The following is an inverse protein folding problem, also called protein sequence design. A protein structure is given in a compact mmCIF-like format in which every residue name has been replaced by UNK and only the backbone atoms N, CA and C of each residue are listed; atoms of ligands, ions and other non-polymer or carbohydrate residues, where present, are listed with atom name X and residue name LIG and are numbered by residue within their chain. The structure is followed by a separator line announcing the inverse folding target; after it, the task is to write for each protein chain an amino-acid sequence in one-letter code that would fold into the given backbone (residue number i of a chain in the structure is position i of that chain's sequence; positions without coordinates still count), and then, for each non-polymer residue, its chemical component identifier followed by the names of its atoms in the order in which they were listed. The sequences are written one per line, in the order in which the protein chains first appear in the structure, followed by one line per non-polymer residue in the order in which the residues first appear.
data_IF_502420847644
#
_entry.id   IF_502420847644
#
_cell.length_a   1.000
_cell.length_b   1.000
_cell.length_c   1.000
_cell.angle_alpha   90.00
_cell.angle_beta   90.00
_cell.angle_gamma   90.00
#
_symmetry.space_group_name_H-M   'P 1'
#
loop_
_entity.id
_entity.type
_entity.pdbx_description
1 polymer ?
#
# COMPACT_ATOMS: atom_id res chain seq x y z
N UNK A 1 -23.00 53.69 3.70
CA UNK A 1 -22.65 52.54 2.63
C UNK A 1 -23.99 51.96 2.84
N UNK A 2 -24.65 51.95 2.11
CA UNK A 2 -25.77 50.51 2.95
C UNK A 2 -25.34 49.42 1.98
N UNK A 3 -25.22 48.43 2.57
CA UNK A 3 -24.67 46.66 2.29
C UNK A 3 -25.63 45.85 1.28
N UNK A 4 -25.86 45.91 0.44
CA UNK A 4 -26.63 45.33 -0.80
C UNK A 4 -26.67 43.73 -0.34
N UNK A 5 -27.58 42.85 1.21
CA UNK A 5 -27.35 41.85 1.30
C UNK A 5 -27.74 40.77 0.12
N UNK A 6 -28.54 40.65 -0.97
CA UNK A 6 -28.20 39.95 -2.02
C UNK A 6 -27.26 40.11 -2.68
N UNK A 7 -26.66 40.92 -2.64
CA UNK A 7 -25.07 41.21 -3.40
C UNK A 7 -24.33 40.39 -2.85
N UNK A 8 -23.89 40.44 -1.56
CA UNK A 8 -23.12 39.94 -0.32
C UNK A 8 -23.30 38.03 -0.40
N UNK A 9 -24.24 37.93 -0.55
CA UNK A 9 -24.90 36.36 -0.59
C UNK A 9 -24.99 35.13 -2.06
N UNK A 10 -25.07 36.60 -2.89
CA UNK A 10 -24.35 35.84 -4.28
C UNK A 10 -22.97 35.26 -4.43
N UNK A 11 -22.44 36.52 -3.88
CA UNK A 11 -20.82 36.57 -4.04
C UNK A 11 -20.32 35.60 -3.32
N UNK A 12 -20.95 35.31 -2.02
CA UNK A 12 -20.47 34.17 -1.17
C UNK A 12 -20.67 32.80 -1.53
N UNK A 13 -22.17 32.57 -2.32
CA UNK A 13 -22.29 31.58 -3.41
C UNK A 13 -21.59 31.26 -4.32
N UNK A 14 -21.64 32.30 -5.42
CA UNK A 14 -20.76 32.20 -5.93
C UNK A 14 -19.01 31.48 -5.91
N UNK A 15 -18.45 32.09 -4.76
CA UNK A 15 -16.78 31.77 -4.44
C UNK A 15 -17.23 30.40 -4.25
N UNK A 16 -18.00 30.12 -3.25
CA UNK A 16 -17.79 28.22 -2.80
C UNK A 16 -18.67 27.49 -3.89
N UNK A 17 -19.15 27.68 -4.91
CA UNK A 17 -19.47 26.90 -6.01
C UNK A 17 -18.48 26.42 -6.88
N UNK A 18 -18.11 27.96 -7.41
CA UNK A 18 -16.73 27.87 -8.52
C UNK A 18 -15.56 27.00 -7.85
N UNK A 19 -15.21 26.65 -6.09
CA UNK A 19 -14.00 26.07 -6.09
C UNK A 19 -14.60 24.91 -6.20
N UNK A 20 -15.56 24.10 -5.66
CA UNK A 20 -16.21 23.04 -6.17
C UNK A 20 -16.29 22.49 -7.38
N UNK A 21 -17.06 22.95 -8.08
CA UNK A 21 -17.24 23.07 -9.71
C UNK A 21 -16.37 23.30 -10.67
N UNK A 22 -14.87 24.06 -10.11
CA UNK A 22 -14.33 25.33 -11.27
C UNK A 22 -14.69 26.61 -11.85
N UNK A 23 -13.89 26.96 -12.93
CA UNK A 23 -14.40 28.75 -13.06
C UNK A 23 -15.22 28.27 -14.27
N UNK A 24 -15.56 27.06 -15.09
CA UNK A 24 -16.49 26.88 -16.12
C UNK A 24 -18.40 26.90 -15.35
N UNK A 25 -18.25 27.14 -14.11
CA UNK A 25 -19.94 27.16 -13.82
C UNK A 25 -20.51 28.33 -14.35
N UNK A 26 -21.73 28.02 -15.10
CA UNK A 26 -22.37 29.77 -15.79
C UNK A 26 -23.10 30.23 -14.22
N UNK A 27 -22.75 31.45 -14.32
CA UNK A 27 -23.54 32.35 -12.99
C UNK A 27 -24.21 33.25 -13.75
N UNK A 28 -25.44 33.18 -13.23
CA UNK A 28 -26.28 34.08 -13.73
C UNK A 28 -26.26 35.31 -12.83
N UNK A 29 -27.21 36.40 -12.73
CA UNK A 29 -27.20 37.99 -12.10
C UNK A 29 -27.35 37.39 -10.72
N UNK A 30 -27.87 38.68 -9.57
CA UNK A 30 -28.77 38.87 -8.47
C UNK A 30 -30.29 38.56 -8.65
N UNK A 31 -30.37 38.32 -9.80
CA UNK A 31 -32.00 38.00 -9.70
C UNK A 31 -32.31 37.36 -8.83
N UNK A 32 -33.75 37.16 -8.10
CA UNK A 32 -34.22 36.03 -7.32
C UNK A 32 -34.61 34.71 -7.92
N UNK A 33 -34.19 34.49 -9.02
CA UNK A 33 -34.34 33.00 -9.88
C UNK A 33 -32.91 32.85 -9.92
N UNK A 34 -31.87 33.10 -10.10
CA UNK A 34 -30.56 33.37 -10.06
C UNK A 34 -30.26 32.60 -8.77
N UNK A 35 -30.15 33.48 -7.57
CA UNK A 35 -30.35 33.08 -6.26
C UNK A 35 -30.89 31.93 -5.67
N UNK A 36 -32.49 31.67 -6.25
CA UNK A 36 -32.52 30.67 -5.93
C UNK A 36 -31.70 29.16 -6.73
N UNK A 37 -31.29 29.79 -7.79
CA UNK A 37 -30.69 28.58 -8.58
C UNK A 37 -29.39 28.39 -8.06
N UNK A 38 -28.74 28.93 -7.41
CA UNK A 38 -27.10 29.35 -6.78
C UNK A 38 -27.42 28.64 -5.40
N UNK A 39 -28.50 28.49 -4.26
CA UNK A 39 -28.86 27.86 -3.40
C UNK A 39 -28.91 26.82 -3.71
N UNK A 40 -29.68 26.41 -5.08
CA UNK A 40 -30.24 24.56 -5.12
C UNK A 40 -28.16 24.03 -5.54
N UNK A 41 -27.39 24.47 -6.56
CA UNK A 41 -26.23 24.03 -6.37
C UNK A 41 -25.84 24.07 -5.03
N UNK A 42 -25.78 24.70 -4.14
CA UNK A 42 -24.87 24.84 -3.27
C UNK A 42 -25.50 23.74 -1.73
N UNK A 43 -26.36 23.68 -1.80
CA UNK A 43 -27.40 22.38 -1.23
C UNK A 43 -27.01 21.24 -2.05
N UNK A 44 -27.14 21.04 -3.34
CA UNK A 44 -26.32 20.12 -4.37
C UNK A 44 -24.37 19.29 -3.59
N UNK A 45 -23.87 20.60 -3.49
CA UNK A 45 -22.81 20.40 -3.18
C UNK A 45 -22.52 20.02 -1.71
N UNK A 46 -22.94 20.25 -1.03
CA UNK A 46 -23.08 20.13 0.48
C UNK A 46 -23.56 18.56 0.72
N UNK A 47 -24.70 18.63 -0.24
CA UNK A 47 -25.08 16.53 0.11
C UNK A 47 -23.59 15.74 -0.60
N UNK A 48 -23.22 16.73 -1.84
CA UNK A 48 -22.30 15.85 -2.10
C UNK A 48 -20.91 15.76 -1.22
N UNK A 49 -20.67 17.05 -0.97
CA UNK A 49 -19.40 16.77 0.23
C UNK A 49 -19.70 16.26 1.53
N UNK A 50 -21.59 16.35 1.55
CA UNK A 50 -21.96 15.12 3.01
C UNK A 50 -21.47 13.70 2.86
N UNK A 51 -21.69 13.14 1.45
CA UNK A 51 -21.54 11.64 0.78
C UNK A 51 -19.97 10.93 0.95
N UNK A 52 -19.29 12.44 0.52
CA UNK A 52 -18.04 12.02 0.74
C UNK A 52 -17.26 11.87 1.82
N UNK A 53 -17.84 12.80 2.65
CA UNK A 53 -17.47 12.41 4.10
C UNK A 53 -17.74 11.11 5.08
N UNK A 54 -18.89 10.91 4.55
CA UNK A 54 -19.53 9.25 4.96
C UNK A 54 -18.72 8.19 4.67
N UNK A 55 -18.37 8.59 2.87
CA UNK A 55 -17.26 6.93 2.72
C UNK A 55 -15.73 7.22 2.88
N UNK A 56 -15.89 8.36 3.73
CA UNK A 56 -14.80 8.48 3.95
C UNK A 56 -13.88 7.75 4.53
N UNK A 57 -14.37 7.11 5.49
CA UNK A 57 -13.58 6.47 6.57
C UNK A 57 -13.59 5.27 5.79
N UNK A 58 -15.00 4.29 4.92
CA UNK A 58 -14.76 3.15 4.19
C UNK A 58 -12.92 2.93 3.16
N UNK A 59 -13.52 4.40 2.35
CA UNK A 59 -12.48 4.59 1.33
C UNK A 59 -10.87 4.52 2.14
N UNK A 60 -10.55 5.36 3.44
CA UNK A 60 -9.70 4.95 4.03
C UNK A 60 -8.99 3.62 4.62
N UNK A 61 -10.26 2.89 5.01
CA UNK A 61 -9.18 1.08 5.30
C UNK A 61 -9.38 -0.05 4.11
N UNK A 62 -10.30 0.64 2.77
CA UNK A 62 -9.84 -0.38 1.19
C UNK A 62 -7.99 0.66 1.30
N UNK A 63 -7.79 1.26 1.40
CA UNK A 63 -6.55 2.17 1.14
C UNK A 63 -5.59 1.48 2.20
N UNK A 64 -5.79 0.85 3.27
CA UNK A 64 -5.10 0.56 4.60
C UNK A 64 -4.79 -0.71 3.89
N UNK A 65 -5.95 -1.67 3.73
CA UNK A 65 -5.92 -2.96 3.27
C UNK A 65 -4.88 -3.31 1.64
N UNK A 66 -4.92 -2.03 1.17
CA UNK A 66 -4.52 -1.87 -0.42
C UNK A 66 -3.08 -2.25 0.02
N UNK A 67 -2.54 -1.27 0.66
CA UNK A 67 -1.28 -0.99 1.09
C UNK A 67 -0.56 -2.47 1.45
N UNK A 68 -1.00 -3.33 2.69
CA UNK A 68 -0.47 -4.37 3.49
C UNK A 68 -0.25 -5.31 1.91
N UNK A 69 -1.57 -5.59 1.27
CA UNK A 69 -1.48 -6.27 0.11
C UNK A 69 -0.23 -6.12 -0.81
N UNK A 70 -0.04 -4.73 -1.07
CA UNK A 70 0.91 -4.44 -1.80
C UNK A 70 2.36 -4.87 -1.17
N UNK A 71 2.62 -4.38 -0.02
CA UNK A 71 3.42 -4.51 0.99
C UNK A 71 3.79 -6.43 0.98
N UNK A 72 2.68 -7.35 0.91
CA UNK A 72 3.10 -8.82 0.89
C UNK A 72 3.40 -9.06 -0.40
N UNK A 73 3.25 -8.39 -1.34
CA UNK A 73 3.23 -8.84 -3.33
C UNK A 73 5.35 -8.28 -3.44
N UNK A 74 5.24 -7.31 -3.18
CA UNK A 74 6.95 -6.86 -2.73
C UNK A 74 7.47 -7.60 -1.68
N UNK A 75 7.29 -8.20 -0.89
CA UNK A 75 8.20 -9.09 0.05
C UNK A 75 8.12 -10.66 -0.90
N UNK A 76 6.87 -10.89 -1.47
CA UNK A 76 7.18 -12.02 -1.82
C UNK A 76 7.64 -12.03 -3.37
N UNK A 77 7.95 -10.68 -4.25
CA UNK A 77 8.71 -10.81 -5.52
C UNK A 77 10.05 -10.91 -5.07
N UNK A 78 10.77 -10.13 -3.48
CA UNK A 78 12.17 -10.47 -2.73
C UNK A 78 12.30 -11.73 -2.80
N UNK A 79 11.59 -12.11 -2.63
CA UNK A 79 11.76 -13.91 -1.81
C UNK A 79 12.23 -14.73 -3.57
N UNK A 80 11.43 -14.00 -4.45
CA UNK A 80 11.86 -15.18 -5.78
C UNK A 80 12.96 -14.58 -6.76
N UNK A 81 13.41 -13.44 -5.79
CA UNK A 81 14.85 -12.70 -6.71
C UNK A 81 16.15 -13.23 -5.49
N UNK A 82 15.83 -13.24 -4.21
CA UNK A 82 16.80 -14.27 -3.65
C UNK A 82 16.96 -15.81 -3.93
N UNK A 83 15.91 -16.26 -3.90
CA UNK A 83 15.91 -17.40 -4.37
C UNK A 83 16.76 -17.87 -5.60
N UNK A 84 16.49 -17.20 -6.48
CA UNK A 84 17.16 -17.40 -7.87
C UNK A 84 18.70 -17.57 -7.61
N UNK A 85 19.42 -15.97 -6.56
CA UNK A 85 20.39 -15.61 -5.98
C UNK A 85 21.47 -17.20 -5.18
N UNK A 86 20.15 -17.15 -4.34
CA UNK A 86 21.30 -18.79 -4.11
C UNK A 86 20.69 -20.51 -4.81
N UNK A 87 20.33 -20.06 -5.59
CA UNK A 87 20.35 -21.56 -6.59
C UNK A 87 21.41 -21.38 -7.47
N UNK A 88 22.12 -20.10 -7.84
CA UNK A 88 22.95 -20.12 -8.68
C UNK A 88 24.36 -20.83 -7.86
N UNK A 89 24.46 -20.49 -6.61
CA UNK A 89 25.63 -20.86 -5.36
C UNK A 89 25.15 -22.27 -4.89
N UNK A 90 24.18 -22.85 -4.90
CA UNK A 90 23.33 -23.67 -4.29
C UNK A 90 24.14 -24.39 -3.43
N UNK A 91 25.14 -25.09 -4.03
CA UNK A 91 25.79 -26.32 -2.73
C UNK A 91 26.94 -25.28 -2.23
N UNK A 92 27.48 -23.93 -2.13
CA UNK A 92 28.14 -23.40 -0.98
C UNK A 92 27.02 -22.90 0.00
N UNK A 93 25.91 -22.64 -0.56
CA UNK A 93 24.98 -22.31 0.27
C UNK A 93 24.56 -23.46 1.63
N UNK A 94 24.28 -24.48 1.12
CA UNK A 94 23.97 -26.09 1.45
C UNK A 94 25.36 -26.25 2.43
N UNK A 95 26.91 -25.90 1.86
CA UNK A 95 27.82 -26.20 2.62
C UNK A 95 28.31 -25.29 3.97
N UNK A 96 27.10 -24.01 3.60
CA UNK A 96 27.29 -23.27 4.67
C UNK A 96 26.13 -23.26 5.72
N UNK A 97 25.22 -24.67 5.70
CA UNK A 97 23.99 -24.67 6.43
C UNK A 97 23.46 -23.64 6.33
N UNK A 98 23.14 -23.20 5.40
CA UNK A 98 21.93 -22.62 4.72
C UNK A 98 20.62 -23.70 4.18
N UNK A 99 19.22 -23.48 4.94
CA UNK A 99 18.11 -24.19 5.25
C UNK A 99 17.75 -24.11 3.84
N UNK A 100 17.52 -24.91 3.23
CA UNK A 100 17.28 -25.39 1.85
C UNK A 100 15.81 -25.59 1.69
N UNK A 101 15.23 -25.34 2.78
CA UNK A 101 13.69 -25.69 2.87
C UNK A 101 13.04 -24.38 2.16
N UNK A 102 13.69 -23.16 2.49
CA UNK A 102 13.57 -21.49 2.29
C UNK A 102 13.52 -21.34 1.05
N UNK A 103 14.51 -22.51 0.11
CA UNK A 103 14.01 -22.53 -1.85
C UNK A 103 12.98 -22.90 -2.02
N UNK A 104 12.03 -23.72 -1.29
CA UNK A 104 10.41 -24.42 -1.73
C UNK A 104 9.84 -22.76 -2.17
N UNK A 105 8.95 -23.12 -3.42
CA UNK A 105 8.20 -22.24 -4.05
C UNK A 105 7.50 -21.89 -3.01
N UNK A 106 7.37 -20.15 -2.78
CA UNK A 106 6.24 -19.89 -2.07
C UNK A 106 4.96 -19.19 -3.15
N UNK A 107 3.91 -19.37 -2.37
CA UNK A 107 2.69 -19.02 -3.12
C UNK A 107 2.17 -17.35 -3.00
N UNK A 108 2.55 -16.85 -4.30
CA UNK A 108 1.59 -15.51 -4.00
C UNK A 108 1.08 -15.32 -3.19
N UNK A 109 0.89 -13.99 -2.78
CA UNK A 109 -0.44 -13.62 -2.17
C UNK A 109 -1.57 -13.41 -2.69
N UNK A 110 -2.39 -13.61 -1.93
CA UNK A 110 -3.99 -13.92 -2.74
C UNK A 110 -4.03 -12.78 -3.51
N UNK A 111 -4.76 -12.41 -4.58
CA UNK A 111 -4.71 -11.13 -5.01
C UNK A 111 -6.44 -10.12 -4.78
N UNK A 112 -6.76 -11.28 -4.10
CA UNK A 112 -7.96 -10.79 -3.42
C UNK A 112 -8.33 -11.61 -1.87
N UNK A 113 -7.76 -10.92 -0.82
CA UNK A 113 -8.11 -10.69 0.69
C UNK A 113 -9.79 -9.69 0.32
N UNK A 114 -10.47 -10.02 -0.27
CA UNK A 114 -11.57 -9.37 0.19
C UNK A 114 -11.86 -9.60 1.16
N UNK A 115 -12.76 -8.28 1.99
CA UNK A 115 -13.31 -8.50 2.70
C UNK A 115 -14.89 -9.18 2.63
N UNK A 116 -15.35 -10.10 3.37
CA UNK A 116 -16.28 -10.73 3.26
C UNK A 116 -17.61 -10.24 3.09
N UNK A 117 -17.55 -8.74 4.07
CA UNK A 117 -18.21 -7.81 4.10
C UNK A 117 -17.69 -6.26 3.26
N UNK A 118 -18.44 -5.56 2.87
CA UNK A 118 -17.93 -4.40 2.61
C UNK A 118 -18.38 -3.52 3.81
N UNK A 119 -17.43 -3.59 4.67
CA UNK A 119 -17.62 -2.43 6.00
C UNK A 119 -16.17 -2.09 6.40
N UNK A 120 -16.42 -1.10 7.06
CA UNK A 120 -14.56 -0.63 7.94
C UNK A 120 -14.57 -1.92 8.25
N UNK A 121 -15.31 -2.75 9.70
CA UNK A 121 -14.95 -3.69 10.17
C UNK A 121 -14.32 -4.61 9.41
N UNK A 122 -14.96 -4.93 8.42
CA UNK A 122 -14.35 -5.80 7.67
C UNK A 122 -13.09 -6.06 6.99
N UNK A 123 -12.87 -4.51 6.45
CA UNK A 123 -11.60 -4.68 5.89
C UNK A 123 -10.66 -4.16 7.25
N UNK A 124 -11.17 -3.93 8.49
CA UNK A 124 -9.66 -3.93 9.07
C UNK A 124 -9.19 -5.31 9.90
N UNK A 125 -10.00 -5.83 9.59
CA UNK A 125 -10.09 -7.79 10.04
C UNK A 125 -9.30 -8.37 8.71
N UNK A 126 -9.55 -7.92 7.10
CA UNK A 126 -8.64 -8.41 6.44
C UNK A 126 -7.32 -7.95 6.38
N UNK A 127 -7.19 -6.37 6.91
CA UNK A 127 -5.65 -5.73 6.85
C UNK A 127 -5.11 -6.38 7.62
N UNK A 128 -5.65 -6.81 9.04
CA UNK A 128 -4.67 -7.63 10.16
C UNK A 128 -4.53 -8.91 9.62
N UNK A 129 -5.41 -9.28 9.07
CA UNK A 129 -4.95 -11.12 8.21
C UNK A 129 -3.55 -10.67 7.48
N UNK A 130 -4.40 -9.53 6.54
CA UNK A 130 -2.97 -9.43 5.20
C UNK A 130 -1.40 -8.42 5.55
N UNK A 131 -1.77 -8.19 7.11
CA UNK A 131 -0.52 -7.81 8.01
C UNK A 131 0.57 -8.76 8.52
N UNK A 132 -0.59 -9.75 8.93
CA UNK A 132 0.57 -11.23 9.33
C UNK A 132 0.79 -11.91 7.98
N UNK A 133 0.45 -11.80 7.20
CA UNK A 133 1.17 -12.48 5.66
C UNK A 133 1.98 -12.12 5.45
N UNK A 134 2.09 -10.51 5.25
CA UNK A 134 3.14 -9.94 4.91
C UNK A 134 4.31 -9.63 5.81
N UNK A 135 4.07 -9.51 6.85
CA UNK A 135 5.14 -9.76 8.38
C UNK A 135 6.25 -10.86 8.13
N UNK A 136 5.55 -12.14 7.88
CA UNK A 136 5.79 -13.41 7.27
C UNK A 136 6.71 -13.76 6.23
N UNK A 137 5.97 -12.99 4.92
CA UNK A 137 6.84 -13.33 3.53
C UNK A 137 8.05 -11.89 3.76
N UNK A 138 7.83 -10.73 4.34
CA UNK A 138 9.05 -10.24 4.69
C UNK A 138 9.95 -10.96 5.88
N UNK A 139 10.05 -11.28 6.89
CA UNK A 139 10.72 -12.51 7.73
C UNK A 139 11.83 -12.98 6.56
N UNK A 140 10.83 -14.04 6.06
CA UNK A 140 11.75 -15.26 4.34
C UNK A 140 12.43 -14.02 4.07
N UNK A 141 11.88 -13.13 3.02
CA UNK A 141 12.51 -12.56 2.31
C UNK A 141 13.94 -11.57 2.76
N UNK A 142 13.55 -11.16 4.32
CA UNK A 142 15.24 -10.99 5.10
C UNK A 142 15.90 -12.02 4.90
N UNK A 143 15.83 -13.34 5.42
CA UNK A 143 16.64 -14.32 6.06
C UNK A 143 17.34 -14.40 4.17
N UNK A 144 16.90 -15.00 3.29
CA UNK A 144 17.07 -15.33 1.94
C UNK A 144 17.78 -14.40 1.43
N UNK A 145 17.76 -13.18 1.57
CA UNK A 145 18.58 -12.07 0.76
C UNK A 145 19.29 -11.47 1.74
N UNK A 146 19.36 -11.92 3.09
CA UNK A 146 20.85 -11.76 3.65
C UNK A 146 21.84 -12.70 3.38
N UNK A 147 21.34 -14.08 3.14
CA UNK A 147 22.09 -15.00 3.17
C UNK A 147 22.83 -14.66 1.67
N UNK A 148 21.97 -14.54 0.64
CA UNK A 148 22.57 -14.31 -0.58
C UNK A 148 23.24 -13.17 -0.90
N UNK A 149 23.42 -11.71 -0.14
CA UNK A 149 23.99 -10.78 -0.07
C UNK A 149 25.33 -11.22 0.58
N UNK A 150 25.37 -11.69 1.47
CA UNK A 150 26.77 -12.50 2.43
C UNK A 150 27.37 -13.04 1.10
N UNK A 151 26.95 -14.02 1.00
CA UNK A 151 27.71 -14.62 -0.29
C UNK A 151 28.11 -13.75 -1.26
N UNK A 152 27.81 -12.67 -2.06
CA UNK A 152 27.94 -11.94 -3.58
C UNK A 152 28.89 -11.18 -3.05
N UNK A 153 29.17 -10.84 -1.36
CA UNK A 153 30.11 -9.56 -0.97
C UNK A 153 31.24 -10.62 -0.55
N UNK A 154 31.91 -11.55 -0.24
CA UNK A 154 32.77 -12.45 0.20
C UNK A 154 34.00 -12.37 -1.37
N UNK A 155 34.37 -11.80 -1.19
CA UNK A 155 36.13 -12.08 -1.42
C UNK A 155 35.83 -13.83 -1.95
N UNK A 156 36.87 -14.22 -3.47
CA UNK A 156 36.89 -15.46 -3.20
C UNK A 156 37.69 -16.58 -2.28
N UNK A 157 38.87 -15.66 -1.80
CA UNK A 157 39.32 -15.94 -0.49
C UNK A 157 38.82 -16.26 0.60
N UNK A 158 37.57 -14.88 1.11
CA UNK A 158 36.68 -15.14 2.05
C UNK A 158 35.74 -16.47 1.87
N UNK A 159 35.39 -16.61 0.68
CA UNK A 159 34.58 -17.62 0.46
C UNK A 159 35.09 -19.17 0.73
N UNK A 160 36.17 -18.81 0.33
CA UNK A 160 37.10 -20.45 -0.08
C UNK A 160 37.25 -20.55 1.63
N UNK A 161 37.36 -20.07 2.53
CA UNK A 161 37.79 -19.76 4.07
C UNK A 161 36.25 -20.25 4.39
N UNK A 162 35.30 -19.64 4.16
CA UNK A 162 33.99 -19.77 4.85
C UNK A 162 33.47 -21.22 4.93
N UNK A 163 33.79 -21.67 3.18
CA UNK A 163 33.53 -23.24 3.04
C UNK A 163 34.12 -24.17 3.68
N UNK A 164 35.99 -24.06 3.87
CA UNK A 164 36.70 -24.63 4.68
C UNK A 164 36.14 -25.41 6.18
N UNK A 165 36.04 -23.98 6.79
CA UNK A 165 35.32 -23.51 7.89
C UNK A 165 34.16 -24.37 8.37
N UNK A 166 33.13 -24.49 7.42
CA UNK A 166 31.99 -24.95 7.69
C UNK A 166 32.23 -26.53 7.64
N UNK A 167 33.32 -26.93 6.54
CA UNK A 167 33.55 -28.54 6.74
C UNK A 167 34.20 -29.06 7.41
N UNK A 168 35.00 -27.86 7.87
CA UNK A 168 36.12 -28.64 9.07
C UNK A 168 35.00 -28.92 10.31
N UNK A 169 34.14 -28.06 10.79
CA UNK A 169 33.26 -28.06 11.53
C UNK A 169 32.20 -29.35 11.50
N UNK A 170 31.62 -29.92 10.35
CA UNK A 170 30.52 -30.67 9.99
C UNK A 170 31.78 -32.04 10.16
N UNK A 171 32.91 -32.06 10.13
CA UNK A 171 34.04 -33.28 10.04
C UNK A 171 34.56 -33.01 11.54
N UNK A 172 33.85 -32.49 12.24
CA UNK A 172 34.35 -32.38 13.85
C UNK A 172 36.10 -32.08 13.72
N UNK A 173 36.37 -31.61 12.93
CA UNK A 173 38.28 -31.15 13.00
C UNK A 173 38.49 -29.74 13.38
#
# INVERSE_FOLDING_TARGET
MYANPERNEYEALVGRLRKFYGNGLEVGGYSHNDLLRLRQLDAKREAAEAEAKAAQPLNEAIKQHSREHSRAVTAWQQIGTGQARIADNKRAHQILGFDMALLEPITAPPSAVEPSVRSVEGYDEATAEMSQIATALESKARKINSAASQWEQYTPDQQNRALILALADRLGV
#
